data_IF_740251856292
#
_entry.id   IF_740251856292
#
_cell.length_a   1.000
_cell.length_b   1.000
_cell.length_c   1.000
_cell.angle_alpha   90.00
_cell.angle_beta   90.00
_cell.angle_gamma   90.00
#
_symmetry.space_group_name_H-M   'P 1'
#
loop_
_entity.id
_entity.type
_entity.pdbx_description
1 polymer ?
#
# COMPACT_ATOMS: atom_id res chain seq x y z
N UNK A 1 -2.74 -9.33 -4.02
CA UNK A 1 -2.71 -7.64 -4.65
C UNK A 1 -4.02 -6.79 -3.97
N UNK A 2 -4.78 -7.16 -3.98
CA UNK A 2 -6.02 -6.32 -3.80
C UNK A 2 -6.74 -6.68 -2.37
N UNK A 3 -6.34 -8.21 -2.34
CA UNK A 3 -6.37 -8.41 -0.65
C UNK A 3 -5.25 -8.33 0.59
N UNK A 4 -4.26 -8.22 -0.14
CA UNK A 4 -3.24 -7.64 0.85
C UNK A 4 -3.51 -6.26 0.80
N UNK A 5 -4.07 -5.17 0.50
CA UNK A 5 -4.57 -4.03 0.28
C UNK A 5 -5.32 -3.63 1.18
N UNK A 6 -6.46 -4.81 1.34
CA UNK A 6 -7.44 -4.42 2.00
C UNK A 6 -7.01 -5.60 3.98
N UNK A 7 -5.93 -6.36 3.96
CA UNK A 7 -5.55 -6.50 5.08
C UNK A 7 -4.31 -5.24 5.38
N UNK A 8 -4.10 -4.93 4.64
CA UNK A 8 -3.42 -3.58 5.33
C UNK A 8 -4.30 -2.40 5.91
N UNK A 9 -4.94 -1.63 4.93
CA UNK A 9 -5.80 -1.40 5.91
C UNK A 9 -6.58 -1.78 6.60
N UNK A 10 -7.35 -2.57 6.82
CA UNK A 10 -7.62 -2.89 8.48
C UNK A 10 -7.05 -3.15 9.33
N UNK A 11 -5.65 -3.44 9.28
CA UNK A 11 -4.27 -3.55 10.18
C UNK A 11 -4.46 -2.24 10.69
N UNK A 12 -3.61 -1.21 9.74
CA UNK A 12 -3.59 0.24 10.04
C UNK A 12 -4.73 0.82 10.58
N UNK A 13 -5.95 0.69 10.12
CA UNK A 13 -7.26 1.41 10.46
C UNK A 13 -7.39 1.06 12.19
N UNK A 14 -7.19 -0.41 12.65
CA UNK A 14 -7.52 -0.87 14.09
C UNK A 14 -6.09 0.47 14.86
N UNK A 15 -5.73 0.60 14.51
CA UNK A 15 -4.77 1.38 15.68
C UNK A 15 -5.18 2.64 16.19
N UNK A 16 -5.65 3.74 15.33
CA UNK A 16 -7.02 4.72 15.64
C UNK A 16 -7.68 4.49 16.41
N UNK A 17 -8.51 3.53 15.91
CA UNK A 17 -9.77 2.69 16.86
C UNK A 17 -9.24 2.66 18.31
N UNK A 18 -7.91 1.98 18.13
CA UNK A 18 -7.42 1.50 19.81
C UNK A 18 -7.11 2.77 20.35
N UNK A 19 -6.34 3.69 20.02
CA UNK A 19 -6.02 4.65 20.52
C UNK A 19 -7.48 5.48 20.63
N UNK A 20 -8.61 6.35 20.26
CA UNK A 20 -9.75 6.31 20.67
C UNK A 20 -10.36 5.68 21.82
N UNK A 21 -10.33 4.50 21.83
CA UNK A 21 -11.12 3.84 23.04
C UNK A 21 -9.95 3.90 24.26
N UNK A 22 -8.46 4.34 24.25
CA UNK A 22 -7.70 4.65 24.97
C UNK A 22 -7.18 2.96 25.31
N UNK A 23 -7.36 2.04 24.47
CA UNK A 23 -6.45 0.77 24.25
C UNK A 23 -5.49 -0.01 23.80
N UNK A 24 -5.05 1.23 23.19
CA UNK A 24 -3.75 0.97 22.33
C UNK A 24 -2.50 0.56 23.16
N UNK A 25 -1.90 -0.86 22.89
CA UNK A 25 -0.84 -1.09 23.38
C UNK A 25 0.80 -1.44 22.55
N UNK A 26 1.57 -1.41 23.11
CA UNK A 26 2.72 -1.82 22.02
C UNK A 26 2.55 -3.03 21.71
N UNK A 27 1.90 -3.91 22.23
CA UNK A 27 1.77 -5.26 21.61
C UNK A 27 1.24 -5.48 20.57
N UNK A 28 -0.14 -4.93 20.21
CA UNK A 28 -0.76 -4.18 19.29
C UNK A 28 0.18 -3.73 17.70
N UNK A 29 0.74 -2.49 18.25
CA UNK A 29 1.46 -2.12 17.53
C UNK A 29 2.56 -3.54 16.69
N UNK A 30 3.45 -4.31 17.82
CA UNK A 30 4.26 -5.33 17.00
C UNK A 30 3.07 -5.89 15.75
N UNK A 31 1.76 -6.41 16.53
CA UNK A 31 1.23 -7.61 15.74
C UNK A 31 0.50 -6.84 14.07
N UNK A 32 0.38 -5.28 14.51
CA UNK A 32 -0.12 -4.59 13.37
C UNK A 32 1.01 -4.46 12.56
N UNK A 33 2.67 -4.11 13.06
CA UNK A 33 3.39 -4.41 11.89
C UNK A 33 3.97 -5.69 11.47
N UNK A 34 3.90 -6.69 12.11
CA UNK A 34 4.31 -8.03 11.60
C UNK A 34 3.20 -8.31 10.12
N UNK A 35 1.72 -7.89 10.64
CA UNK A 35 0.98 -8.34 9.37
C UNK A 35 0.92 -7.16 8.18
N UNK A 36 1.35 -6.24 8.60
CA UNK A 36 1.75 -5.27 7.45
C UNK A 36 2.89 -5.42 6.70
N UNK A 37 3.78 -5.87 7.32
CA UNK A 37 4.91 -6.50 6.81
C UNK A 37 5.04 -7.68 5.67
N UNK A 38 4.18 -8.87 6.47
CA UNK A 38 4.11 -9.92 5.60
C UNK A 38 3.29 -9.80 4.78
N UNK A 39 2.17 -9.23 4.48
CA UNK A 39 1.24 -7.97 3.29
C UNK A 39 2.32 -7.71 2.35
N UNK A 40 3.01 -7.19 2.61
CA UNK A 40 4.09 -5.80 2.16
C UNK A 40 4.93 -7.13 0.93
N UNK A 41 5.54 -7.97 1.63
CA UNK A 41 6.12 -8.79 1.03
C UNK A 41 5.41 -9.64 -0.03
N UNK A 42 3.93 -10.28 0.19
CA UNK A 42 2.77 -10.89 -0.58
C UNK A 42 2.55 -10.39 -1.39
N UNK A 43 2.35 -8.72 -1.62
CA UNK A 43 2.45 -7.57 -2.55
C UNK A 43 3.51 -7.26 -3.74
N UNK A 44 4.75 -7.34 -3.09
CA UNK A 44 6.07 -7.18 -3.72
C UNK A 44 5.89 -8.40 -4.44
N UNK A 45 6.28 -9.42 -4.44
CA UNK A 45 6.49 -11.08 -4.66
C UNK A 45 4.86 -10.75 -6.06
N UNK A 46 3.81 -10.68 -5.43
CA UNK A 46 3.24 -10.77 -6.59
C UNK A 46 3.53 -9.90 -7.66
N UNK A 47 3.80 -8.09 -7.88
CA UNK A 47 3.83 -7.69 -8.34
C UNK A 47 4.99 -8.19 -9.40
N UNK A 48 6.16 -8.35 -8.68
CA UNK A 48 6.83 -8.84 -9.63
C UNK A 48 6.75 -10.05 -10.39
N UNK A 49 5.82 -11.30 -10.44
CA UNK A 49 5.57 -12.00 -11.13
C UNK A 49 4.61 -11.64 -12.14
N UNK A 50 3.38 -10.05 -11.80
CA UNK A 50 2.16 -9.52 -12.95
C UNK A 50 3.05 -9.25 -13.88
N UNK A 51 3.93 -8.57 -13.63
CA UNK A 51 4.47 -7.01 -14.46
C UNK A 51 5.04 -7.46 -15.84
N UNK A 52 5.68 -8.94 -16.09
CA UNK A 52 5.92 -9.84 -17.17
C UNK A 52 5.13 -10.01 -18.06
N UNK A 53 3.64 -9.82 -17.67
CA UNK A 53 2.83 -10.52 -18.07
C UNK A 53 1.19 -9.94 -18.53
N UNK A 54 1.35 -8.77 -18.16
CA UNK A 54 0.51 -7.34 -18.66
C UNK A 54 0.89 -6.82 -20.00
N UNK A 55 2.31 -6.33 -19.84
CA UNK A 55 2.97 -5.46 -21.15
C UNK A 55 3.55 -6.29 -22.47
N UNK A 56 3.45 -6.02 -23.44
CA UNK A 56 4.24 -6.18 -23.95
C UNK A 56 5.39 -5.32 -24.57
N UNK A 57 6.34 -6.60 -24.74
CA UNK A 57 8.02 -6.53 -24.40
C UNK A 57 8.57 -5.00 -24.55
N UNK A 58 8.07 -4.50 -25.52
CA UNK A 58 8.71 -3.03 -26.08
C UNK A 58 7.85 -2.11 -25.78
N UNK A 59 7.27 -1.57 -24.59
CA UNK A 59 6.43 -0.74 -23.73
C UNK A 59 6.88 -0.84 -22.26
N UNK A 60 7.74 -2.19 -21.96
CA UNK A 60 8.36 -2.39 -20.78
C UNK A 60 8.88 -1.18 -19.69
N UNK A 61 10.11 -0.82 -20.31
CA UNK A 61 11.04 0.24 -20.16
C UNK A 61 10.68 1.56 -20.01
N UNK A 62 9.09 1.95 -20.74
CA UNK A 62 8.79 3.30 -20.63
C UNK A 62 8.25 3.16 -19.25
N UNK A 63 6.99 2.78 -19.10
CA UNK A 63 6.28 1.89 -18.46
C UNK A 63 6.70 1.81 -16.84
N UNK A 64 8.02 0.66 -16.53
CA UNK A 64 9.09 0.95 -15.37
C UNK A 64 9.40 2.42 -15.48
N UNK A 65 9.57 3.06 -15.81
CA UNK A 65 10.47 4.62 -16.15
C UNK A 65 9.32 5.25 -15.42
N UNK A 66 8.46 5.11 -15.45
CA UNK A 66 6.78 6.12 -14.91
C UNK A 66 6.49 5.32 -13.79
N UNK A 67 6.99 4.39 -13.56
CA UNK A 67 6.22 3.98 -11.84
C UNK A 67 8.11 4.34 -11.04
N UNK A 68 8.66 3.83 -11.74
CA UNK A 68 9.97 4.35 -11.22
C UNK A 68 10.24 5.79 -10.47
N UNK A 69 9.56 6.64 -11.24
CA UNK A 69 9.82 8.08 -11.48
C UNK A 69 8.92 8.53 -10.00
N UNK A 70 7.31 7.36 -10.19
CA UNK A 70 6.41 7.91 -8.70
C UNK A 70 6.84 7.23 -7.96
N UNK A 71 7.38 6.08 -7.91
CA UNK A 71 8.19 5.95 -6.53
C UNK A 71 9.10 6.23 -5.46
N UNK A 72 9.93 7.08 -6.97
CA UNK A 72 11.17 7.50 -6.34
C UNK A 72 11.05 9.21 -5.82
N UNK A 73 9.78 9.59 -6.40
CA UNK A 73 9.11 10.87 -5.97
C UNK A 73 8.71 10.80 -4.24
N UNK A 74 7.51 9.58 -3.84
CA UNK A 74 7.09 9.34 -3.14
C UNK A 74 7.72 9.00 -2.21
N UNK A 75 9.18 8.35 -2.31
CA UNK A 75 10.32 7.89 -1.21
C UNK A 75 11.10 9.12 -0.76
N UNK A 76 11.10 10.12 -1.78
CA UNK A 76 11.63 11.37 -1.57
C UNK A 76 10.79 12.57 -0.96
N UNK A 77 9.73 12.67 -1.29
CA UNK A 77 8.43 13.52 -0.35
C UNK A 77 7.90 12.69 0.69
N UNK A 78 7.94 11.65 0.46
CA UNK A 78 7.23 11.06 1.59
C UNK A 78 7.06 11.09 3.31
N UNK A 79 8.69 10.92 3.61
CA UNK A 79 8.88 11.23 5.00
C UNK A 79 8.70 12.72 4.99
N UNK A 80 9.20 13.43 4.59
CA UNK A 80 8.88 14.87 4.80
C UNK A 80 7.52 15.37 5.49
N UNK A 81 6.81 15.06 4.24
CA UNK A 81 5.29 15.34 3.96
C UNK A 81 4.44 14.35 5.26
N UNK A 82 5.31 12.99 5.48
CA UNK A 82 4.27 12.26 6.43
C UNK A 82 4.80 13.32 8.19
N UNK A 83 6.41 13.37 8.28
CA UNK A 83 6.53 14.38 9.34
C UNK A 83 5.76 15.16 9.85
N UNK A 84 5.45 16.21 8.63
CA UNK A 84 4.68 17.71 8.96
C UNK A 84 2.76 17.36 8.99
N UNK A 85 2.37 16.25 8.88
CA UNK A 85 1.31 15.54 8.85
C UNK A 85 1.08 15.10 10.28
N UNK A 86 1.89 14.23 10.85
CA UNK A 86 2.19 13.71 12.38
C UNK A 86 2.59 15.39 13.27
N UNK A 87 3.28 16.15 12.68
CA UNK A 87 3.46 16.78 13.83
C UNK A 87 2.15 17.74 13.70
N UNK A 88 1.28 18.39 12.80
CA UNK A 88 0.14 18.78 12.73
C UNK A 88 -1.06 17.86 13.31
N UNK A 89 -1.52 16.82 12.80
CA UNK A 89 -2.76 16.36 13.25
C UNK A 89 -2.36 14.68 14.16
N UNK A 90 -1.42 14.81 15.07
CA UNK A 90 -0.74 13.53 16.33
C UNK A 90 -0.58 12.23 15.04
N UNK A 91 0.06 11.18 15.75
CA UNK A 91 0.50 10.51 15.07
C UNK A 91 -0.66 9.33 14.63
N UNK A 92 -2.02 9.28 15.78
CA UNK A 92 -3.25 7.92 15.11
C UNK A 92 -3.79 8.71 13.64
N UNK A 93 -4.18 9.88 13.74
CA UNK A 93 -4.58 10.27 12.57
C UNK A 93 -3.84 10.96 11.43
N UNK A 94 -2.84 10.48 11.35
CA UNK A 94 -1.32 10.62 10.32
C UNK A 94 -1.57 8.63 9.92
N UNK A 95 -1.74 7.60 10.65
CA UNK A 95 -2.04 6.53 10.05
C UNK A 95 -3.37 5.90 9.48
N UNK A 96 -4.34 7.21 9.82
CA UNK A 96 -5.79 7.29 9.20
C UNK A 96 -5.50 7.74 7.87
N UNK A 97 -4.94 8.55 7.64
CA UNK A 97 -4.50 9.18 6.19
C UNK A 97 -4.34 8.20 5.28
N UNK A 98 -3.22 7.06 6.17
CA UNK A 98 -2.36 6.02 5.57
C UNK A 98 -3.40 5.13 5.15
N UNK A 99 -3.59 4.64 6.06
CA UNK A 99 -5.37 3.57 5.95
C UNK A 99 -6.48 4.31 4.35
N UNK A 100 -6.39 5.09 4.20
CA UNK A 100 -7.15 5.86 3.20
C UNK A 100 -6.44 5.51 1.83
N UNK A 101 -5.37 6.10 2.01
CA UNK A 101 -4.39 5.65 0.79
C UNK A 101 -4.29 4.26 0.05
N UNK A 102 -4.29 3.30 1.38
CA UNK A 102 -4.26 2.07 1.03
C UNK A 102 -5.99 1.57 0.52
N UNK A 103 -6.99 2.37 1.21
CA UNK A 103 -8.54 2.07 0.23
C UNK A 103 -8.40 2.34 -1.20
N UNK A 104 -7.76 3.88 -1.15
CA UNK A 104 -8.04 4.51 -2.56
C UNK A 104 -6.66 3.15 -3.41
N UNK A 105 -6.25 2.93 -3.30
CA UNK A 105 -5.25 2.17 -4.12
C UNK A 105 -6.04 1.12 -4.56
N UNK A 106 -6.92 0.24 -3.23
CA UNK A 106 -7.69 -1.27 -3.65
C UNK A 106 -8.86 -0.71 -4.32
N UNK A 107 -9.39 0.29 -4.27
CA UNK A 107 -10.17 0.91 -5.32
C UNK A 107 -9.83 0.94 -6.48
N UNK A 108 -8.35 1.99 -6.83
CA UNK A 108 -8.38 2.15 -8.09
C UNK A 108 -8.02 0.63 -9.35
N UNK A 109 -7.05 -0.34 -8.37
CA UNK A 109 -6.79 -1.47 -8.50
C UNK A 109 -8.39 -2.63 -8.81
N UNK A 110 -9.54 -2.33 -8.12
CA UNK A 110 -10.42 -3.09 -8.60
C UNK A 110 -11.23 -2.46 -9.59
N UNK A 111 -10.93 -1.08 -10.06
CA UNK A 111 -11.48 -0.48 -11.13
C UNK A 111 -10.88 -1.20 -12.34
N UNK A 112 -9.96 -1.70 -12.47
CA UNK A 112 -9.05 -1.87 -13.19
C UNK A 112 -9.77 -3.81 -13.83
N UNK A 113 -10.91 -3.38 -14.42
CA UNK A 113 -11.34 -4.46 -15.63
C UNK A 113 -10.76 -4.65 -16.34
N UNK A 114 -9.26 -5.35 -16.21
CA UNK A 114 -8.89 -6.35 -17.78
C UNK A 114 -9.17 -7.34 -17.39
N UNK A 115 -9.66 -8.21 -18.22
CA UNK A 115 -9.67 -9.58 -18.26
C UNK A 115 -8.06 -9.78 -18.69
N UNK A 116 -7.89 -11.05 -17.74
CA UNK A 116 -6.61 -11.65 -17.95
C UNK A 116 -6.86 -12.27 -19.14
N UNK A 117 -6.01 -12.17 -20.46
CA UNK A 117 -6.05 -12.73 -21.71
C UNK A 117 -5.08 -14.11 -20.89
N UNK A 118 -5.61 -15.12 -20.87
CA UNK A 118 -4.77 -16.39 -20.69
C UNK A 118 -3.91 -16.58 -21.12
N UNK A 119 -2.11 -16.99 -21.06
CA UNK A 119 -1.27 -17.55 -22.05
C UNK A 119 -1.90 -18.39 -22.82
N UNK A 120 -1.45 -18.44 -24.09
CA UNK A 120 -1.75 -19.06 -25.27
C UNK A 120 -0.70 -20.38 -25.29
N UNK A 121 -0.42 -21.57 -24.97
CA UNK A 121 0.22 -22.53 -24.85
C UNK A 121 0.94 -22.82 -26.53
#
# INVERSE_FOLDING_TARGET
MIAADWGRALALASIPLAYLFDVLTLGQLYVVGLIAGTLTMFFDLSYQSYLPSVVERDELGEGNSKLEVSRSSAQVAGPGLAGVLVSVLTAPYAILVDAISFVASALSLSRIKREERKPER
#
